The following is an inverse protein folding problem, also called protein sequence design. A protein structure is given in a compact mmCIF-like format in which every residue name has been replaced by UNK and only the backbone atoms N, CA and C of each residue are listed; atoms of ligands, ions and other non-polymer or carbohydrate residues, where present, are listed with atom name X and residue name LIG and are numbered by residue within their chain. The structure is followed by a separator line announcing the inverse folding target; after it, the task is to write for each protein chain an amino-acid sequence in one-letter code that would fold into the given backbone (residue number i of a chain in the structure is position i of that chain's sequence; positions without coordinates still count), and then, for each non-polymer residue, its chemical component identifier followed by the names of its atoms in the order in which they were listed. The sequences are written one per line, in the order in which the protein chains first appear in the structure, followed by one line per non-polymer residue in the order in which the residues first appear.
data_IF_940126056389
#
_entry.id   IF_940126056389
#
_cell.length_a   1.000
_cell.length_b   1.000
_cell.length_c   1.000
_cell.angle_alpha   90.00
_cell.angle_beta   90.00
_cell.angle_gamma   90.00
#
_symmetry.space_group_name_H-M   'P 1'
#
loop_
_entity.id
_entity.type
_entity.pdbx_description
1 polymer ?
#
# COMPACT_ATOMS: atom_id res chain seq x y z
N UNK A 1 -48.16 -9.40 -13.67
CA UNK A 1 -48.06 -9.31 -12.50
C UNK A 1 -47.80 -10.39 -11.25
N UNK A 2 -46.18 -10.56 -11.58
CA UNK A 2 -45.85 -11.14 -10.15
C UNK A 2 -44.39 -10.64 -10.10
N UNK A 3 -44.11 -9.63 -9.69
CA UNK A 3 -42.79 -9.56 -8.35
C UNK A 3 -42.50 -10.42 -7.81
N UNK A 4 -41.22 -10.40 -8.20
CA UNK A 4 -40.35 -11.22 -7.38
C UNK A 4 -39.34 -10.51 -5.93
N UNK A 5 -39.83 -9.53 -5.37
CA UNK A 5 -38.69 -9.30 -4.04
C UNK A 5 -37.36 -9.23 -3.97
N UNK A 6 -36.63 -8.19 -3.47
CA UNK A 6 -35.70 -7.90 -3.00
C UNK A 6 -35.25 -8.39 -2.18
N UNK A 7 -33.98 -9.20 -1.94
CA UNK A 7 -33.40 -9.85 -1.00
C UNK A 7 -31.88 -8.99 -0.77
N UNK A 8 -32.27 -7.59 -0.20
CA UNK A 8 -31.36 -6.38 0.21
C UNK A 8 -30.44 -7.01 1.81
N UNK A 9 -29.82 -8.03 1.94
CA UNK A 9 -29.07 -8.78 2.88
C UNK A 9 -28.00 -9.56 2.21
N UNK A 10 -27.20 -8.93 1.54
CA UNK A 10 -26.02 -9.31 0.69
C UNK A 10 -24.63 -9.82 1.42
N UNK A 11 -25.28 -11.36 0.73
CA UNK A 11 -23.86 -11.91 1.22
C UNK A 11 -22.42 -11.95 0.63
N UNK A 12 -21.26 -12.06 1.47
CA UNK A 12 -20.06 -11.84 1.59
C UNK A 12 -19.35 -11.65 0.55
N UNK A 13 -18.71 -10.35 -0.25
CA UNK A 13 -18.01 -10.64 -1.64
C UNK A 13 -17.37 -11.90 -1.84
N UNK A 14 -17.06 -13.00 -2.97
CA UNK A 14 -16.47 -13.88 -2.94
C UNK A 14 -15.07 -14.09 -2.73
N UNK A 15 -14.18 -12.66 -3.18
CA UNK A 15 -12.91 -12.52 -2.38
C UNK A 15 -12.72 -12.71 -1.18
N UNK A 16 -13.83 -11.98 -0.44
CA UNK A 16 -13.82 -11.80 1.21
C UNK A 16 -13.61 -13.11 1.77
N UNK A 17 -14.59 -13.96 1.50
CA UNK A 17 -15.06 -15.35 1.93
C UNK A 17 -13.64 -16.32 1.60
N UNK A 18 -13.29 -16.01 0.49
CA UNK A 18 -12.22 -16.54 0.50
C UNK A 18 -10.59 -16.00 1.36
N UNK A 19 -10.93 -14.92 1.24
CA UNK A 19 -9.38 -14.27 2.76
C UNK A 19 -9.37 -14.79 3.43
N UNK A 20 -11.10 -14.65 4.17
CA UNK A 20 -11.45 -15.14 5.21
C UNK A 20 -11.33 -16.43 5.73
N UNK A 21 -10.66 -17.10 4.64
CA UNK A 21 -11.03 -18.52 4.67
C UNK A 21 -12.97 -19.72 5.11
N UNK A 22 -13.61 -18.62 4.90
CA UNK A 22 -15.13 -18.89 4.83
C UNK A 22 -15.71 -19.77 3.38
N UNK A 23 -15.07 -20.24 2.54
CA UNK A 23 -15.45 -20.92 1.83
C UNK A 23 -15.12 -22.45 2.05
N UNK A 24 -16.15 -23.16 1.53
CA UNK A 24 -15.85 -24.95 1.80
C UNK A 24 -14.67 -24.86 0.80
N UNK A 25 -13.27 -25.44 1.08
CA UNK A 25 -12.60 -26.28 0.20
C UNK A 25 -13.24 -27.53 -0.78
N UNK A 26 -13.24 -27.80 -1.57
CA UNK A 26 -13.45 -29.00 -2.26
C UNK A 26 -12.64 -30.31 -1.31
N UNK A 27 -13.06 -30.64 -0.45
CA UNK A 27 -12.79 -32.16 -0.21
C UNK A 27 -13.48 -33.24 -0.79
N UNK A 28 -12.39 -34.98 -0.84
CA UNK A 28 -11.91 -35.76 -1.19
C UNK A 28 -11.67 -36.13 -2.53
N UNK A 29 -9.96 -36.47 -2.10
CA UNK A 29 -9.46 -37.26 -3.01
C UNK A 29 -7.51 -37.13 -2.55
N UNK A 30 -6.79 -37.86 -3.27
CA UNK A 30 -5.12 -37.93 -2.99
C UNK A 30 -4.89 -36.05 -3.33
N UNK A 31 -4.58 -35.80 -2.47
CA UNK A 31 -3.82 -34.73 -2.40
C UNK A 31 -3.92 -33.76 -3.20
N UNK A 32 -4.95 -32.84 -3.63
CA UNK A 32 -4.80 -31.95 -4.65
C UNK A 32 -3.68 -31.36 -5.65
N UNK A 33 -2.95 -31.59 -6.04
CA UNK A 33 -1.86 -30.74 -6.79
C UNK A 33 -1.97 -29.41 -6.93
N UNK A 34 -3.26 -28.84 -7.08
CA UNK A 34 -3.03 -27.46 -6.61
C UNK A 34 -4.25 -26.71 -5.46
N UNK A 35 -4.10 -25.88 -4.72
CA UNK A 35 -4.64 -25.09 -3.75
C UNK A 35 -5.00 -23.66 -4.14
N UNK A 36 -5.75 -23.10 -3.38
CA UNK A 36 -6.17 -21.68 -3.75
C UNK A 36 -4.83 -20.67 -2.82
N UNK A 37 -3.85 -21.37 -2.10
CA UNK A 37 -2.47 -20.86 -1.88
C UNK A 37 -1.75 -20.89 -2.39
N UNK A 38 -1.56 -22.08 -3.25
CA UNK A 38 -0.54 -22.58 -4.18
C UNK A 38 -0.60 -21.29 -5.58
N UNK A 39 -2.27 -21.69 -5.84
CA UNK A 39 -2.69 -20.13 -7.28
C UNK A 39 -1.66 -18.89 -6.66
N UNK A 40 -2.73 -18.31 -5.25
CA UNK A 40 -1.63 -17.02 -4.84
C UNK A 40 -0.59 -16.95 -4.84
N UNK A 41 0.05 -18.06 -4.80
CA UNK A 41 1.87 -17.91 -4.23
C UNK A 41 2.21 -17.95 -5.77
N UNK A 42 1.57 -18.88 -7.05
CA UNK A 42 2.32 -18.39 -8.49
C UNK A 42 2.15 -17.00 -9.00
N UNK A 43 0.41 -16.40 -8.58
CA UNK A 43 0.59 -15.11 -8.90
C UNK A 43 1.52 -14.33 -8.64
N UNK A 44 2.02 -14.31 -7.67
CA UNK A 44 2.80 -13.52 -6.82
C UNK A 44 4.43 -13.42 -7.18
N UNK A 45 4.56 -14.61 -7.74
CA UNK A 45 5.97 -14.57 -8.26
C UNK A 45 5.46 -14.34 -9.32
N UNK A 46 4.49 -14.44 -10.70
CA UNK A 46 4.71 -14.35 -11.52
C UNK A 46 4.57 -12.11 -11.92
N UNK A 47 4.12 -12.23 -10.89
CA UNK A 47 3.80 -10.27 -10.69
C UNK A 47 5.19 -9.88 -10.25
N UNK A 48 5.74 -10.70 -9.34
CA UNK A 48 7.15 -10.18 -8.88
C UNK A 48 7.93 -10.09 -10.33
N UNK A 49 8.28 -11.69 -11.09
CA UNK A 49 9.09 -11.34 -12.22
C UNK A 49 8.72 -10.56 -13.05
N UNK A 50 7.74 -10.37 -13.30
CA UNK A 50 6.80 -10.04 -14.43
C UNK A 50 6.04 -8.53 -14.57
N UNK A 51 5.94 -8.16 -13.51
CA UNK A 51 5.22 -7.03 -13.11
C UNK A 51 3.62 -7.76 -13.40
N UNK A 52 2.34 -6.66 -12.64
CA UNK A 52 1.14 -6.98 -12.41
C UNK A 52 0.76 -7.45 -14.00
N UNK A 53 1.18 -6.86 -14.69
CA UNK A 53 0.34 -6.66 -16.24
C UNK A 53 0.67 -7.83 -16.81
N UNK A 54 1.46 -8.87 -16.23
CA UNK A 54 1.76 -9.80 -16.97
C UNK A 54 0.98 -10.93 -15.50
N UNK A 55 0.09 -10.91 -14.93
CA UNK A 55 -0.71 -11.59 -14.27
C UNK A 55 -1.76 -12.19 -15.01
N UNK A 56 -2.00 -12.55 -15.54
CA UNK A 56 -3.37 -13.41 -16.23
C UNK A 56 -3.83 -15.09 -15.89
N UNK A 57 -4.94 -15.35 -15.47
CA UNK A 57 -5.19 -16.56 -15.85
C UNK A 57 -4.70 -17.44 -16.78
N UNK A 58 -4.42 -17.75 -17.83
CA UNK A 58 -3.34 -18.32 -18.69
C UNK A 58 -2.14 -18.37 -17.77
N UNK A 59 -1.54 -17.43 -17.78
CA UNK A 59 0.26 -17.31 -17.48
C UNK A 59 0.44 -17.98 -16.10
N UNK A 60 -0.32 -17.80 -14.82
CA UNK A 60 -0.47 -18.66 -13.56
C UNK A 60 -0.81 -20.09 -13.64
N UNK A 61 -1.71 -20.46 -14.58
CA UNK A 61 -2.20 -21.78 -15.04
C UNK A 61 -0.87 -22.56 -15.68
N UNK A 62 0.27 -21.97 -16.72
CA UNK A 62 1.38 -22.19 -17.26
C UNK A 62 2.23 -22.32 -16.21
N UNK A 63 2.42 -21.76 -15.39
CA UNK A 63 3.19 -21.33 -14.17
C UNK A 63 2.91 -22.43 -13.38
N UNK A 64 2.07 -23.30 -12.93
CA UNK A 64 1.46 -24.00 -11.79
C UNK A 64 1.32 -25.74 -13.05
N UNK A 65 1.79 -25.44 -14.19
CA UNK A 65 1.36 -26.99 -15.23
C UNK A 65 0.09 -27.47 -15.12
N UNK A 66 -1.01 -26.43 -14.91
CA UNK A 66 -2.46 -26.77 -14.81
C UNK A 66 -3.03 -26.12 -15.98
N UNK A 67 -4.58 -26.11 -16.11
CA UNK A 67 -5.64 -25.96 -16.93
C UNK A 67 -6.07 -24.54 -16.47
N UNK A 68 -6.33 -23.36 -17.49
CA UNK A 68 -7.14 -22.44 -17.11
C UNK A 68 -8.27 -22.34 -16.59
N UNK A 69 -9.25 -23.76 -16.58
CA UNK A 69 -10.37 -24.30 -16.48
C UNK A 69 -10.09 -24.71 -14.82
N UNK A 70 -8.78 -25.10 -14.07
CA UNK A 70 -8.85 -25.84 -13.13
C UNK A 70 -8.75 -24.40 -11.86
N UNK A 71 -8.28 -23.22 -12.33
CA UNK A 71 -7.93 -22.23 -11.63
C UNK A 71 -9.32 -21.67 -11.38
N UNK A 72 -10.36 -21.72 -12.19
CA UNK A 72 -11.53 -20.67 -11.87
C UNK A 72 -12.51 -21.69 -11.27
N UNK A 73 -12.22 -23.37 -10.57
CA UNK A 73 -12.36 -24.01 -9.33
C UNK A 73 -12.28 -23.24 -7.72
N UNK A 74 -11.18 -22.09 -8.02
CA UNK A 74 -10.45 -21.73 -6.75
C UNK A 74 -11.06 -19.93 -6.55
N UNK A 75 -10.82 -19.91 -7.76
CA UNK A 75 -11.19 -18.14 -8.33
C UNK A 75 -11.96 -17.86 -8.84
N UNK A 76 -12.52 -16.89 -9.08
CA UNK A 76 -13.78 -16.66 -9.92
C UNK A 76 -13.68 -16.22 -11.54
N UNK A 77 -12.80 -14.92 -10.83
CA UNK A 77 -12.37 -13.87 -11.85
C UNK A 77 -11.12 -13.26 -11.37
N UNK A 78 -10.53 -12.52 -12.03
CA UNK A 78 -9.44 -11.66 -12.04
C UNK A 78 -9.46 -10.94 -10.56
N UNK A 79 -10.05 -10.30 -10.69
CA UNK A 79 -10.07 -9.18 -9.42
C UNK A 79 -10.27 -9.87 -8.41
N UNK A 80 -10.93 -10.98 -8.30
CA UNK A 80 -10.74 -12.02 -6.70
C UNK A 80 -9.45 -12.22 -6.90
N UNK A 81 -8.58 -12.79 -7.51
CA UNK A 81 -7.05 -13.35 -7.83
C UNK A 81 -6.35 -11.87 -6.99
N UNK A 82 -6.50 -10.72 -7.70
CA UNK A 82 -5.85 -9.39 -7.10
C UNK A 82 -5.87 -9.40 -5.87
N UNK A 83 -7.26 -9.87 -5.42
CA UNK A 83 -7.76 -8.70 -3.87
C UNK A 83 -6.79 -10.06 -2.88
N UNK A 84 -6.86 -11.52 -3.50
CA UNK A 84 -6.23 -12.83 -2.62
C UNK A 84 -4.61 -12.60 -2.61
N UNK A 85 -4.16 -11.73 -3.57
CA UNK A 85 -2.68 -11.67 -3.78
C UNK A 85 -2.00 -10.00 -3.25
N UNK A 86 -2.97 -9.07 -2.91
CA UNK A 86 -3.04 -8.37 -2.28
C UNK A 86 -2.94 -8.47 -0.83
N UNK A 87 -3.46 -9.36 -0.18
CA UNK A 87 -3.44 -9.78 1.00
C UNK A 87 -2.46 -10.91 1.41
N UNK A 88 -1.90 -11.33 0.43
CA UNK A 88 -0.61 -12.48 0.54
C UNK A 88 0.23 -11.50 0.40
N UNK A 89 0.50 -10.61 0.09
CA UNK A 89 1.28 -9.57 -0.25
C UNK A 89 1.79 -8.90 1.11
N UNK A 90 0.72 -8.36 1.96
CA UNK A 90 0.73 -7.06 2.71
C UNK A 90 1.21 -8.07 4.34
N UNK A 91 0.69 -9.15 4.25
CA UNK A 91 0.79 -9.98 5.10
C UNK A 91 0.49 -9.94 6.75
N UNK A 92 0.66 -10.04 7.42
CA UNK A 92 0.22 -9.89 9.26
C UNK A 92 1.26 -8.92 9.47
N UNK A 93 0.65 -7.58 10.42
CA UNK A 93 1.51 -6.89 10.97
C UNK A 93 2.45 -7.88 11.68
N UNK A 94 3.70 -7.31 11.78
CA UNK A 94 4.58 -7.45 13.22
C UNK A 94 4.16 -6.77 14.46
N UNK A 95 4.00 -7.12 15.21
CA UNK A 95 3.98 -6.50 16.77
C UNK A 95 4.69 -5.19 17.41
N UNK A 96 4.30 -4.16 17.38
CA UNK A 96 5.10 -2.95 17.39
C UNK A 96 6.00 -2.91 19.04
N UNK A 97 7.22 -2.48 18.76
CA UNK A 97 7.95 -2.91 20.02
C UNK A 97 7.71 -1.35 20.89
N UNK A 98 7.52 -0.53 20.36
CA UNK A 98 6.82 1.16 20.78
C UNK A 98 6.17 0.99 21.47
N UNK A 99 5.04 -0.24 21.26
CA UNK A 99 3.58 -0.33 22.62
C UNK A 99 3.82 -1.34 23.51
N UNK A 100 4.84 -2.30 23.13
CA UNK A 100 5.33 -3.11 23.99
C UNK A 100 5.87 -2.14 25.17
N UNK A 101 6.82 -1.26 24.73
CA UNK A 101 7.58 -0.22 25.90
C UNK A 101 7.46 1.10 26.36
N UNK A 102 6.01 1.25 25.95
CA UNK A 102 5.41 2.52 26.60
C UNK A 102 5.91 3.60 25.90
N UNK A 103 6.79 3.67 24.59
CA UNK A 103 6.98 4.61 23.87
C UNK A 103 6.46 6.02 23.13
N UNK A 104 4.82 5.61 23.67
CA UNK A 104 4.04 6.75 22.92
C UNK A 104 3.94 5.95 21.73
N UNK A 105 2.52 7.18 21.36
CA UNK A 105 1.79 6.88 19.90
C UNK A 105 2.90 7.30 18.82
N UNK A 106 3.55 8.65 19.16
CA UNK A 106 4.59 9.02 18.14
C UNK A 106 5.58 8.04 17.84
N UNK A 107 6.00 7.52 18.67
CA UNK A 107 6.97 5.93 17.98
C UNK A 107 6.23 4.82 17.89
N UNK A 108 5.34 4.34 17.71
CA UNK A 108 4.23 3.33 17.67
C UNK A 108 4.17 3.48 16.57
N UNK A 109 3.32 5.01 15.49
CA UNK A 109 3.08 5.51 14.41
C UNK A 109 4.32 5.46 13.41
N UNK A 110 5.70 6.11 13.91
CA UNK A 110 6.42 5.88 13.00
C UNK A 110 7.30 4.36 13.14
N UNK A 111 7.09 3.30 13.65
CA UNK A 111 7.54 1.61 13.67
C UNK A 111 6.28 1.25 12.84
N UNK A 112 4.89 1.56 12.85
CA UNK A 112 4.17 0.61 12.09
C UNK A 112 3.99 1.71 10.63
N UNK A 113 4.43 3.00 10.24
CA UNK A 113 4.47 3.07 8.79
C UNK A 113 5.87 2.83 8.32
N UNK A 114 6.81 2.74 9.05
CA UNK A 114 8.08 2.18 8.53
C UNK A 114 7.67 0.22 7.82
N UNK A 115 7.19 0.02 9.23
CA UNK A 115 6.62 -1.69 8.46
C UNK A 115 5.45 -1.92 7.27
N UNK A 116 4.77 -0.77 7.14
CA UNK A 116 3.92 -0.99 6.30
C UNK A 116 4.95 -0.46 4.64
N UNK A 117 6.24 0.33 4.91
CA UNK A 117 6.86 0.80 3.89
C UNK A 117 7.59 -0.14 2.87
N UNK A 118 7.66 -0.92 3.88
CA UNK A 118 9.19 -2.36 4.13
C UNK A 118 8.01 -3.69 2.93
N UNK A 119 6.70 -4.01 3.67
CA UNK A 119 5.74 -4.43 2.54
C UNK A 119 5.84 -3.97 1.40
N UNK A 120 5.54 -2.77 1.09
CA UNK A 120 5.40 -2.12 0.10
C UNK A 120 6.36 -1.92 -0.89
N UNK A 121 8.00 -1.75 -0.51
CA UNK A 121 8.75 -2.08 -1.23
C UNK A 121 9.46 -4.02 -1.42
N UNK A 122 9.14 -4.36 -0.70
CA UNK A 122 8.46 -6.30 -1.14
C UNK A 122 7.92 -6.26 -2.25
N UNK A 123 6.85 -5.87 -2.90
CA UNK A 123 5.62 -6.03 -3.03
C UNK A 123 5.26 -4.77 -4.17
N UNK A 124 5.56 -3.79 -4.63
CA UNK A 124 5.96 -2.94 -5.42
C UNK A 124 4.08 -2.88 -6.15
N UNK A 125 4.37 -4.34 -7.05
CA UNK A 125 3.55 -4.34 -7.78
C UNK A 125 2.14 -4.61 -7.37
N UNK A 126 1.26 -4.60 -6.25
CA UNK A 126 0.40 -5.03 -5.25
C UNK A 126 -0.26 -3.13 -5.34
N UNK A 127 0.71 -2.17 -5.00
CA UNK A 127 0.28 -1.09 -5.65
C UNK A 127 -0.36 -0.63 -6.67
N UNK A 128 -0.40 -1.26 -7.75
CA UNK A 128 -0.64 -1.34 -9.03
C UNK A 128 -2.38 -1.78 -8.52
N UNK A 129 -2.56 -2.44 -7.90
CA UNK A 129 -3.66 -2.79 -7.83
C UNK A 129 -4.38 -2.26 -7.65
N UNK A 130 -6.05 -1.97 -8.32
CA UNK A 130 -7.17 -0.77 -7.76
C UNK A 130 -7.47 -0.78 -6.16
N UNK A 131 -7.74 0.43 -6.16
CA UNK A 131 -8.53 0.16 -4.72
C UNK A 131 -10.03 0.00 -5.07
N UNK A 132 -10.49 -1.33 -4.50
CA UNK A 132 -12.19 -1.61 -4.74
C UNK A 132 -12.58 -0.98 -3.56
N UNK A 133 -12.55 -0.35 -2.88
CA UNK A 133 -13.26 -0.24 -1.57
C UNK A 133 -11.96 -0.58 -0.14
N UNK A 134 -13.11 -0.08 1.20
CA UNK A 134 -12.07 -0.35 2.15
C UNK A 134 -11.82 -1.59 2.84
N UNK A 135 -10.69 -1.65 3.64
CA UNK A 135 -9.81 -2.64 3.45
C UNK A 135 -10.98 -3.69 4.43
N UNK A 136 -11.17 -5.03 4.10
CA UNK A 136 -12.33 -5.90 4.57
C UNK A 136 -11.02 -7.40 4.64
N UNK A 137 -10.24 -7.81 4.32
CA UNK A 137 -9.29 -8.59 4.07
C UNK A 137 -8.96 -9.02 5.77
N UNK A 138 -8.49 -10.03 6.24
CA UNK A 138 -8.07 -9.98 7.35
C UNK A 138 -6.54 -9.23 7.54
N UNK A 139 -5.79 -9.15 7.31
CA UNK A 139 -4.30 -8.34 6.99
C UNK A 139 -4.53 -7.45 6.60
N UNK A 140 -5.79 -6.96 6.25
CA UNK A 140 -5.53 -5.38 6.11
C UNK A 140 -6.41 -4.58 7.43
N UNK A 141 -7.58 -5.59 7.63
CA UNK A 141 -7.59 -5.61 9.14
C UNK A 141 -6.89 -5.29 10.22
N UNK A 142 -6.10 -6.25 10.28
CA UNK A 142 -5.05 -6.38 11.42
C UNK A 142 -4.07 -5.17 11.12
N UNK A 143 -3.76 -4.42 10.25
CA UNK A 143 -2.96 -3.42 10.09
C UNK A 143 -3.59 -1.97 10.56
N UNK A 144 -4.87 -2.31 10.10
CA UNK A 144 -5.47 -1.11 10.36
C UNK A 144 -6.00 -1.47 12.33
N UNK A 145 -6.61 -1.88 12.60
CA UNK A 145 -6.02 -2.69 14.31
C UNK A 145 -5.05 -2.24 14.79
N UNK A 146 -3.81 -2.01 14.52
CA UNK A 146 -2.91 -1.44 14.84
C UNK A 146 -2.38 -0.42 15.06
N UNK A 147 -2.69 0.14 13.76
CA UNK A 147 -3.05 1.87 13.37
C UNK A 147 -3.86 1.96 14.68
N UNK A 148 -4.69 2.00 15.25
CA UNK A 148 -5.69 2.34 16.14
C UNK A 148 -5.45 1.88 17.45
N UNK A 149 -4.41 0.39 17.80
CA UNK A 149 -3.89 0.50 19.15
C UNK A 149 -2.79 1.67 19.52
N UNK A 150 -1.92 1.99 17.96
CA UNK A 150 -0.69 3.21 17.98
C UNK A 150 -1.59 4.05 18.58
N UNK A 151 -2.56 4.55 18.18
CA UNK A 151 -3.70 5.75 18.65
C UNK A 151 -4.79 5.77 20.00
N UNK A 152 -4.57 4.60 20.87
CA UNK A 152 -5.20 4.20 21.80
C UNK A 152 -5.33 5.36 22.53
N UNK A 153 -4.35 5.97 23.57
CA UNK A 153 -4.20 6.96 24.77
C UNK A 153 -3.79 8.08 23.91
N UNK A 154 -3.75 8.52 22.57
CA UNK A 154 -3.84 9.51 22.04
C UNK A 154 -4.51 10.90 22.42
N UNK A 155 -5.93 10.72 23.12
CA UNK A 155 -7.16 11.61 23.18
C UNK A 155 -7.54 12.10 21.99
N UNK A 156 -7.90 11.47 20.77
CA UNK A 156 -8.63 11.49 19.80
C UNK A 156 -9.74 10.78 19.67
N UNK A 157 -10.63 11.51 19.03
CA UNK A 157 -11.94 10.36 18.64
C UNK A 157 -11.74 9.59 17.49
N UNK A 158 -12.27 8.78 17.76
CA UNK A 158 -12.45 7.57 16.85
C UNK A 158 -12.69 7.65 15.51
N UNK A 159 -13.09 8.90 14.88
CA UNK A 159 -13.02 9.65 13.38
C UNK A 159 -11.71 10.38 13.34
N UNK A 160 -11.26 10.84 13.93
CA UNK A 160 -9.74 11.26 13.71
C UNK A 160 -8.76 10.25 13.72
N UNK A 161 -8.79 9.46 14.92
CA UNK A 161 -7.73 8.00 14.69
C UNK A 161 -8.11 7.64 13.12
N UNK A 162 -9.05 7.36 12.93
CA UNK A 162 -9.63 6.47 11.28
C UNK A 162 -8.71 7.50 10.58
N UNK A 163 -8.70 8.99 10.50
CA UNK A 163 -8.55 9.77 9.27
C UNK A 163 -6.74 10.18 9.39
N UNK A 164 -6.62 9.58 10.87
CA UNK A 164 -4.66 9.95 10.70
C UNK A 164 -4.12 8.26 10.00
N UNK A 165 -4.69 6.95 10.42
CA UNK A 165 -4.25 5.82 10.08
C UNK A 165 -3.88 5.77 8.60
N UNK A 166 -5.39 6.46 7.91
CA UNK A 166 -5.56 6.80 6.22
C UNK A 166 -4.72 8.00 5.59
N UNK A 167 -4.38 8.84 6.43
CA UNK A 167 -3.65 9.87 6.03
C UNK A 167 -1.94 9.23 5.74
N UNK A 168 -1.38 8.43 6.98
CA UNK A 168 -0.35 7.94 7.19
C UNK A 168 0.12 7.05 5.87
N UNK A 169 -0.88 5.77 6.11
CA UNK A 169 -1.22 4.70 5.17
C UNK A 169 -1.01 5.21 3.40
N UNK A 170 -2.11 6.46 2.94
CA UNK A 170 -1.77 7.03 1.66
C UNK A 170 -0.51 7.69 1.60
N UNK A 171 -0.11 8.38 2.65
CA UNK A 171 1.81 8.10 1.98
C UNK A 171 2.61 7.93 2.12
N UNK A 172 2.76 6.75 3.09
CA UNK A 172 3.54 5.41 2.97
C UNK A 172 3.01 5.38 1.70
N UNK A 173 1.87 4.70 1.15
CA UNK A 173 1.41 4.12 -0.31
C UNK A 173 2.05 4.98 -1.40
N UNK A 174 2.09 6.22 -1.19
CA UNK A 174 2.51 7.34 -2.39
C UNK A 174 4.03 7.44 -2.55
N UNK A 175 4.40 7.63 -1.47
CA UNK A 175 6.13 7.58 -1.02
C UNK A 175 6.98 6.35 -1.94
N UNK A 176 6.47 4.99 -1.50
CA UNK A 176 6.99 3.64 -1.98
C UNK A 176 6.59 3.61 -3.27
N UNK A 177 5.82 4.08 -4.20
CA UNK A 177 5.50 4.07 -5.45
C UNK A 177 6.25 5.30 -5.72
N UNK A 178 6.51 6.46 -5.59
CA UNK A 178 7.31 6.95 -6.52
C UNK A 178 8.54 6.62 -6.35
N UNK A 179 8.99 6.59 -5.24
CA UNK A 179 10.39 5.73 -5.16
C UNK A 179 10.88 4.80 -5.88
N UNK A 180 9.55 4.02 -6.09
CA UNK A 180 10.03 3.04 -7.09
C UNK A 180 10.00 3.14 -8.65
N UNK A 181 8.96 4.30 -8.90
CA UNK A 181 8.90 4.71 -10.64
C UNK A 181 10.25 5.15 -10.81
N UNK A 182 10.85 6.35 -10.01
CA UNK A 182 11.67 6.98 -10.58
C UNK A 182 13.28 6.08 -10.06
N UNK A 183 13.74 5.22 -9.24
CA UNK A 183 14.40 4.25 -9.40
C UNK A 183 14.21 3.74 -11.10
N UNK A 184 13.15 2.90 -11.36
CA UNK A 184 13.06 2.02 -13.04
C UNK A 184 12.75 2.56 -13.45
N UNK A 185 12.98 3.96 -13.88
CA UNK A 185 13.38 5.20 -14.71
C UNK A 185 14.60 5.66 -15.04
N UNK A 186 15.47 5.70 -13.56
CA UNK A 186 16.74 5.91 -14.07
C UNK A 186 17.35 4.25 -14.45
N UNK A 187 17.01 3.01 -13.94
CA UNK A 187 17.11 1.59 -14.28
C UNK A 187 17.03 1.85 -15.79
N UNK A 188 15.97 2.13 -16.45
CA UNK A 188 15.74 1.73 -18.12
C UNK A 188 16.52 2.92 -18.39
N UNK A 189 17.11 3.58 -18.07
CA UNK A 189 17.93 4.80 -18.99
C UNK A 189 18.94 4.29 -19.20
N UNK A 190 20.10 2.94 -18.05
CA UNK A 190 20.82 3.13 -17.78
C UNK A 190 21.87 3.86 -17.33
N UNK A 191 21.75 5.05 -16.67
CA UNK A 191 22.57 5.70 -15.51
C UNK A 191 22.44 6.26 -14.23
N UNK A 192 23.31 6.66 -13.79
CA UNK A 192 23.30 6.75 -12.18
C UNK A 192 22.05 8.08 -11.70
N UNK A 193 21.61 7.98 -10.67
CA UNK A 193 20.94 8.97 -9.76
C UNK A 193 21.46 10.18 -10.20
N UNK A 194 22.65 10.55 -10.00
CA UNK A 194 23.40 11.75 -9.93
C UNK A 194 23.55 12.13 -11.54
N UNK A 195 23.78 11.32 -12.33
CA UNK A 195 23.39 11.70 -14.06
C UNK A 195 22.04 11.81 -14.32
N UNK A 196 21.00 11.75 -13.36
CA UNK A 196 20.26 11.99 -14.02
C UNK A 196 19.36 13.29 -13.11
N UNK A 197 20.17 13.53 -12.01
CA UNK A 197 19.87 15.17 -11.48
C UNK A 197 20.08 15.73 -12.30
N UNK A 198 21.66 16.10 -12.47
CA UNK A 198 22.51 16.65 -13.18
C UNK A 198 21.94 16.59 -14.71
N UNK A 199 21.08 16.22 -15.61
CA UNK A 199 20.41 16.26 -16.08
C UNK A 199 18.90 16.96 -16.07
N UNK A 200 18.39 16.88 -15.29
CA UNK A 200 16.96 17.32 -14.80
C UNK A 200 17.26 18.87 -14.93
N UNK A 201 18.53 18.91 -14.08
CA UNK A 201 19.02 20.64 -13.50
C UNK A 201 19.38 21.17 -14.98
N UNK A 202 20.19 20.84 -15.78
CA UNK A 202 20.64 21.27 -17.45
C UNK A 202 19.31 20.96 -18.04
N UNK A 203 18.16 20.46 -18.11
CA UNK A 203 17.18 20.91 -18.45
C UNK A 203 16.07 21.67 -18.29
N UNK A 204 15.99 21.93 -16.62
CA UNK A 204 15.93 23.03 -16.23
C UNK A 204 16.34 24.27 -16.82
N UNK A 205 17.55 24.59 -16.25
CA UNK A 205 18.22 25.55 -17.13
C UNK A 205 17.95 26.48 -17.91
N UNK A 206 17.54 25.13 -19.40
CA UNK A 206 17.16 25.73 -20.94
C UNK A 206 15.19 26.16 -21.25
N UNK A 207 14.55 25.93 -19.99
CA UNK A 207 13.26 25.65 -19.91
C UNK A 207 12.43 26.70 -18.97
N UNK A 208 12.96 27.07 -18.01
CA UNK A 208 13.13 27.53 -17.16
C UNK A 208 13.02 29.10 -17.17
N UNK A 209 12.03 30.11 -17.47
CA UNK A 209 11.81 31.18 -17.81
C UNK A 209 11.81 32.19 -15.79
N UNK A 210 13.00 33.05 -15.66
CA UNK A 210 12.88 33.61 -14.16
C UNK A 210 11.46 34.55 -13.81
N UNK A 211 11.17 35.02 -14.77
CA UNK A 211 9.76 36.07 -14.36
C UNK A 211 8.63 35.40 -14.33
N UNK A 212 8.22 34.23 -15.19
CA UNK A 212 7.44 32.62 -14.93
C UNK A 212 7.26 32.10 -13.95
N UNK A 213 8.73 31.91 -13.42
CA UNK A 213 8.99 30.90 -12.85
C UNK A 213 9.69 30.90 -11.59
N UNK A 214 9.87 31.95 -10.56
CA UNK A 214 10.73 32.66 -10.15
C UNK A 214 10.82 31.61 -8.72
N UNK A 215 10.38 30.99 -8.11
CA UNK A 215 10.47 29.09 -7.13
C UNK A 215 11.29 29.15 -7.53
N UNK A 216 11.11 28.15 -8.92
CA UNK A 216 12.14 27.30 -9.51
C UNK A 216 13.65 28.04 -9.95
N UNK A 217 13.50 29.30 -10.48
CA UNK A 217 15.04 29.40 -10.46
C UNK A 217 15.57 29.80 -9.23
N UNK A 218 15.13 30.11 -8.26
CA UNK A 218 15.24 30.26 -7.10
C UNK A 218 16.19 28.93 -6.37
N UNK A 219 15.26 27.70 -7.19
CA UNK A 219 15.62 26.28 -6.42
C UNK A 219 16.89 25.75 -7.18
N UNK A 220 17.23 26.18 -8.40
CA UNK A 220 18.30 26.36 -9.74
C UNK A 220 19.50 26.50 -9.06
N UNK A 221 19.59 28.10 -8.39
CA UNK A 221 20.41 29.00 -8.10
C UNK A 221 21.53 28.17 -6.86
N UNK A 222 20.50 27.65 -6.14
CA UNK A 222 20.67 26.75 -4.52
C UNK A 222 21.69 25.57 -4.96
N UNK A 223 21.28 24.82 -6.27
CA UNK A 223 22.21 23.83 -6.48
C UNK A 223 21.41 22.22 -5.90
N UNK A 224 20.00 22.98 -5.35
CA UNK A 224 19.73 21.45 -4.54
C UNK A 224 19.14 20.42 -5.45
N UNK A 225 18.92 20.96 -6.60
CA UNK A 225 18.58 20.05 -7.94
C UNK A 225 19.67 19.28 -8.33
N UNK A 226 21.28 19.65 -8.02
CA UNK A 226 22.48 18.77 -8.80
C UNK A 226 22.46 17.95 -8.21
N UNK A 227 21.97 17.10 -7.06
CA UNK A 227 22.38 15.74 -6.45
C UNK A 227 21.07 15.39 -5.53
N UNK A 228 20.66 13.86 -5.81
CA UNK A 228 19.89 13.14 -5.29
C UNK A 228 20.23 13.43 -3.66
N UNK A 229 18.39 12.99 -3.38
CA UNK A 229 18.43 13.72 -1.80
C UNK A 229 18.81 12.39 -1.41
N UNK A 230 19.55 12.19 0.37
CA UNK A 230 19.65 11.35 1.00
C UNK A 230 18.53 10.39 0.41
N UNK A 231 19.14 8.67 0.53
CA UNK A 231 18.08 7.91 1.19
C UNK A 231 17.45 7.79 1.91
N UNK A 232 15.98 7.79 1.61
CA UNK A 232 15.11 7.92 2.56
C UNK A 232 14.57 9.34 2.90
N UNK A 233 15.35 10.31 3.11
CA UNK A 233 14.89 11.59 2.86
C UNK A 233 13.64 11.96 3.14
N UNK A 234 12.96 12.14 2.27
CA UNK A 234 11.34 12.59 1.70
C UNK A 234 10.54 11.75 2.65
N UNK A 235 10.88 10.29 3.01
CA UNK A 235 9.99 9.33 4.23
C UNK A 235 10.09 9.97 5.30
N UNK A 236 11.34 10.20 5.51
CA UNK A 236 11.67 10.84 6.90
C UNK A 236 11.03 12.34 7.40
N UNK A 237 11.63 13.01 6.33
CA UNK A 237 10.65 14.53 6.29
C UNK A 237 9.23 14.85 6.20
N UNK A 238 8.68 13.79 5.19
CA UNK A 238 7.09 13.73 5.32
C UNK A 238 6.18 13.21 6.69
N UNK A 239 7.14 12.17 7.28
CA UNK A 239 6.49 11.30 8.62
C UNK A 239 6.19 12.56 9.49
N UNK A 240 7.95 13.19 9.46
CA UNK A 240 7.59 14.23 10.70
C UNK A 240 6.97 15.27 10.76
N UNK A 241 6.54 15.84 9.45
CA UNK A 241 5.69 16.71 9.25
C UNK A 241 4.36 16.00 10.06
N UNK A 242 4.09 14.89 8.97
CA UNK A 242 2.53 14.46 9.42
C UNK A 242 2.68 14.46 11.13
N UNK A 243 3.23 14.16 11.26
CA UNK A 243 3.41 12.99 13.37
C UNK A 243 3.20 14.90 13.76
N UNK A 244 4.30 15.86 13.67
CA UNK A 244 3.69 17.19 14.08
C UNK A 244 2.06 17.83 13.87
N UNK A 245 1.44 17.21 13.00
CA UNK A 245 0.25 17.65 12.76
C UNK A 245 -0.41 17.08 13.16
N UNK A 246 -0.51 15.49 14.05
CA UNK A 246 -1.17 14.84 14.59
C UNK A 246 -1.19 15.16 15.94
N UNK A 247 -0.07 15.49 16.16
CA UNK A 247 0.44 16.34 17.84
C UNK A 247 -0.27 17.78 17.88
N UNK A 248 -0.56 18.52 17.01
CA UNK A 248 -0.82 19.43 17.14
C UNK A 248 -2.47 19.32 17.19
N UNK A 249 -2.89 18.12 16.21
CA UNK A 249 -4.18 17.97 16.21
C UNK A 249 -5.13 16.99 17.89
N UNK A 250 -3.81 16.52 18.62
CA UNK A 250 -3.95 15.63 19.79
C UNK A 250 -4.27 17.30 20.92
N UNK A 251 -3.43 18.38 20.91
CA UNK A 251 -3.16 19.36 21.63
C UNK A 251 -4.28 20.00 21.10
N UNK A 252 -4.95 20.38 20.22
CA UNK A 252 -6.62 20.85 19.98
C UNK A 252 -7.40 20.05 20.75
N UNK A 253 -7.58 19.06 20.60
CA UNK A 253 -9.13 18.00 20.80
C UNK A 253 -8.95 17.80 22.99
N UNK A 254 -7.46 18.01 23.20
CA UNK A 254 -7.16 18.15 24.68
C UNK A 254 -7.96 19.51 25.29
N UNK A 255 -7.32 20.77 24.09
CA UNK A 255 -7.80 22.25 24.68
C UNK A 255 -9.31 22.27 24.74
N UNK A 256 -10.20 21.36 23.71
CA UNK A 256 -11.71 21.00 23.31
C UNK A 256 -11.94 21.88 22.52
N UNK A 257 -10.73 22.38 21.72
CA UNK A 257 -11.39 23.27 20.32
C UNK A 257 -11.93 22.40 18.88
N UNK A 258 -11.69 21.14 18.94
CA UNK A 258 -12.07 20.24 18.04
C UNK A 258 -13.64 19.70 18.64
N UNK A 259 -14.77 20.30 17.41
CA UNK A 259 -15.51 19.13 17.18
C UNK A 259 -16.10 18.43 16.42
N UNK A 260 -15.82 16.74 17.15
CA UNK A 260 -15.84 15.58 16.24
C UNK A 260 -17.17 15.85 15.57
N UNK A 261 -16.59 15.69 14.39
CA UNK A 261 -17.57 15.69 12.81
C UNK A 261 -18.64 14.11 12.85
#
# INVERSE_FOLDING_TARGET
MTEKNGSGGGDLPASLEAAWGLRDRPAKGPKPGLSLERIVAAAVAVAAADGLGAVSMGRVAQELGASTMSLYRYVSAKDELYVLMQEAAIGPPAPLSALETGAGWRAALTEWAAAQRERYHGHLWALRIPIGGPPATPNSIAWWEQGLQALRDSGLGEGDKTSVILLISNFVRSEALMTSDLSAAVIARGITPEELAASHERTLKRLVDPERHPGITQQLETGVMSAPDEADYEFGFGMGVLLDGVEALIRRAADGEVKSA
#
